data_IF_990631455780
#
_entry.id   IF_990631455780
#
_cell.length_a   1.000
_cell.length_b   1.000
_cell.length_c   1.000
_cell.angle_alpha   90.00
_cell.angle_beta   90.00
_cell.angle_gamma   90.00
#
_symmetry.space_group_name_H-M   'P 1'
#
loop_
_entity.id
_entity.type
_entity.pdbx_description
1 polymer ?
#
# COMPACT_ATOMS: atom_id res chain seq x y z
N UNK A 1 -8.77 -0.76 15.00
CA UNK A 1 -8.81 -0.85 13.29
C UNK A 1 -8.93 -1.66 12.69
N UNK A 2 -8.22 -2.83 12.48
CA UNK A 2 -8.37 -4.01 11.54
C UNK A 2 -8.45 -5.30 12.32
N UNK A 3 -9.46 -5.08 12.45
CA UNK A 3 -10.33 -6.57 13.89
C UNK A 3 -10.18 -7.64 13.11
N UNK A 4 -10.87 -7.61 11.81
CA UNK A 4 -10.92 -8.88 11.04
C UNK A 4 -10.37 -9.28 9.97
N UNK A 5 -9.33 -8.71 9.95
CA UNK A 5 -7.97 -8.90 8.58
C UNK A 5 -7.52 -10.34 9.22
N UNK A 6 -7.81 -10.87 10.17
CA UNK A 6 -7.18 -12.44 10.33
C UNK A 6 -8.43 -13.16 10.23
N UNK A 7 -9.66 -12.69 10.31
CA UNK A 7 -10.80 -13.86 9.59
C UNK A 7 -10.33 -15.00 8.91
N UNK A 8 -10.74 -16.09 8.93
CA UNK A 8 -10.53 -17.46 8.46
C UNK A 8 -11.33 -16.82 6.99
N UNK A 9 -11.90 -16.06 6.87
CA UNK A 9 -12.51 -15.73 5.33
C UNK A 9 -11.59 -14.58 4.45
N UNK A 10 -10.40 -14.18 5.38
CA UNK A 10 -9.78 -13.35 4.98
C UNK A 10 -8.56 -14.32 4.24
N UNK A 11 -8.31 -13.48 3.01
CA UNK A 11 -6.69 -14.07 2.38
C UNK A 11 -5.57 -13.89 3.13
N UNK A 12 -5.17 -12.22 3.56
CA UNK A 12 -4.45 -11.91 4.51
C UNK A 12 -4.08 -12.01 5.79
N UNK A 13 -4.81 -13.43 6.41
CA UNK A 13 -4.87 -14.10 7.54
C UNK A 13 -3.18 -14.57 7.94
N UNK A 14 -3.23 -13.73 8.80
CA UNK A 14 -1.72 -13.95 9.49
C UNK A 14 -0.68 -13.03 9.27
N UNK A 15 -0.92 -12.62 7.76
CA UNK A 15 -0.18 -11.95 7.16
C UNK A 15 0.46 -10.25 7.42
N UNK A 16 -0.86 -9.36 7.66
CA UNK A 16 -0.43 -8.16 7.97
C UNK A 16 -0.35 -8.03 9.71
N UNK A 17 0.65 -8.09 10.15
CA UNK A 17 1.12 -7.94 11.42
C UNK A 17 1.50 -6.57 11.91
N UNK A 18 1.30 -5.99 13.23
CA UNK A 18 1.62 -5.07 14.05
C UNK A 18 3.10 -4.53 13.62
N UNK A 19 4.12 -5.36 13.96
CA UNK A 19 5.31 -5.61 13.86
C UNK A 19 5.88 -5.40 12.70
N UNK A 20 5.13 -6.06 10.97
CA UNK A 20 5.24 -5.36 10.20
C UNK A 20 5.41 -4.21 10.02
N UNK A 21 4.28 -3.61 10.02
CA UNK A 21 3.49 -2.20 9.97
C UNK A 21 4.87 -0.98 10.66
N UNK A 22 5.30 -1.40 11.81
CA UNK A 22 6.49 -0.75 12.63
C UNK A 22 7.80 -0.60 11.75
N UNK A 23 8.05 -1.75 11.66
CA UNK A 23 9.15 -1.71 11.08
C UNK A 23 9.36 -1.30 9.64
N UNK A 24 8.36 -1.48 8.84
CA UNK A 24 8.10 -0.62 7.75
C UNK A 24 8.08 1.06 7.82
N UNK A 25 7.03 1.46 8.56
CA UNK A 25 7.33 2.87 9.05
C UNK A 25 8.49 3.35 9.96
N UNK A 26 9.69 2.37 9.78
CA UNK A 26 10.26 3.08 10.56
C UNK A 26 11.35 3.19 9.11
N UNK A 27 11.48 2.70 7.97
CA UNK A 27 12.33 3.41 7.05
C UNK A 27 11.30 4.67 6.05
N UNK A 28 10.37 5.15 6.97
CA UNK A 28 9.92 6.29 6.10
C UNK A 28 9.42 7.54 7.75
N UNK A 29 10.79 7.77 8.12
CA UNK A 29 10.72 8.43 9.39
C UNK A 29 9.69 9.89 9.79
N UNK A 30 9.25 10.36 8.54
CA UNK A 30 7.96 11.71 8.67
C UNK A 30 6.98 11.25 8.74
N UNK A 31 6.32 9.64 8.04
CA UNK A 31 5.02 8.93 8.32
C UNK A 31 4.68 9.28 9.86
N UNK A 32 3.61 9.74 10.03
CA UNK A 32 2.72 9.86 11.62
C UNK A 32 3.88 10.71 12.57
N UNK A 33 4.55 11.18 11.67
CA UNK A 33 5.74 12.21 13.19
C UNK A 33 5.22 13.29 12.65
N UNK A 34 5.02 14.18 11.39
CA UNK A 34 5.26 15.51 10.84
C UNK A 34 4.11 15.83 11.45
N UNK A 35 4.08 17.67 11.72
CA UNK A 35 3.03 18.28 12.16
C UNK A 35 2.40 17.80 13.87
N UNK A 36 1.21 18.75 14.04
CA UNK A 36 0.73 18.04 16.20
C UNK A 36 0.24 16.80 15.82
N UNK A 37 0.13 16.51 17.30
CA UNK A 37 -1.01 15.40 17.30
C UNK A 37 -1.58 14.71 16.45
N UNK A 38 -2.40 16.01 16.57
CA UNK A 38 -3.68 15.37 15.83
C UNK A 38 -3.70 15.31 14.49
N UNK A 39 -2.44 16.30 13.85
CA UNK A 39 -2.19 15.90 12.14
C UNK A 39 -1.82 14.32 12.11
N UNK A 40 -0.87 13.88 13.09
CA UNK A 40 -0.28 12.64 12.77
C UNK A 40 -1.19 11.40 13.28
N UNK A 41 -2.01 11.61 14.24
CA UNK A 41 -3.27 10.55 14.32
C UNK A 41 -4.01 10.42 12.70
N UNK A 42 -4.56 11.82 12.67
CA UNK A 42 -4.87 11.68 10.97
C UNK A 42 -4.21 11.13 10.01
N UNK A 43 -2.68 11.27 9.56
CA UNK A 43 -2.26 10.94 8.46
C UNK A 43 -2.01 9.68 9.03
N UNK A 44 -2.04 8.93 10.42
CA UNK A 44 -2.18 7.32 10.14
C UNK A 44 -3.60 6.84 9.94
N UNK A 45 -4.74 7.61 10.37
CA UNK A 45 -6.21 7.33 10.43
C UNK A 45 -5.94 6.84 8.70
N UNK A 46 -5.98 8.33 7.99
CA UNK A 46 -6.09 8.58 6.35
C UNK A 46 -5.17 7.59 5.59
N UNK A 47 -4.04 6.89 5.74
CA UNK A 47 -3.26 6.13 5.90
C UNK A 47 -3.79 4.42 5.46
N UNK A 48 -4.46 4.02 7.03
CA UNK A 48 -5.35 3.19 7.11
C UNK A 48 -6.56 3.11 6.56
N UNK A 49 -7.53 4.22 6.75
CA UNK A 49 -8.61 4.46 5.59
C UNK A 49 -8.23 3.98 4.41
N UNK A 50 -7.66 4.76 3.31
CA UNK A 50 -7.15 4.14 2.06
C UNK A 50 -6.79 2.92 1.59
N UNK A 51 -5.74 2.10 2.63
CA UNK A 51 -5.32 1.22 2.43
C UNK A 51 -5.98 0.12 3.42
N UNK A 52 -7.26 0.48 3.92
CA UNK A 52 -8.80 -0.64 4.11
C UNK A 52 -9.14 -0.95 3.19
N UNK A 53 -9.37 0.57 2.59
CA UNK A 53 -10.72 0.28 1.33
C UNK A 53 -9.84 -0.38 -0.24
N UNK A 54 -8.89 -0.63 -0.15
CA UNK A 54 -8.15 -1.30 -1.28
C UNK A 54 -7.79 -2.57 -0.83
N UNK A 55 -8.11 -3.09 0.17
CA UNK A 55 -7.91 -4.34 0.96
C UNK A 55 -9.19 -5.25 1.47
N UNK A 56 -10.16 -4.49 1.30
CA UNK A 56 -11.59 -4.52 2.37
C UNK A 56 -11.88 -6.12 2.08
N UNK A 57 -12.18 -6.47 2.66
CA UNK A 57 -13.48 -7.78 2.38
C UNK A 57 -14.99 -7.32 3.31
N UNK A 58 -15.38 -6.26 3.71
CA UNK A 58 -16.14 -5.89 3.98
C UNK A 58 -17.52 -5.86 3.14
N UNK A 59 -18.84 -6.11 3.48
CA UNK A 59 -20.13 -6.46 3.06
C UNK A 59 -20.90 -5.42 3.78
N UNK A 60 -22.08 -5.04 3.35
CA UNK A 60 -23.08 -4.15 3.80
C UNK A 60 -23.25 -4.76 5.47
N UNK A 61 -23.86 -6.07 5.53
CA UNK A 61 -24.38 -7.04 6.66
C UNK A 61 -22.96 -7.46 7.57
N UNK A 62 -21.72 -7.22 7.09
CA UNK A 62 -20.56 -7.73 7.73
C UNK A 62 -20.45 -7.44 9.29
N UNK A 63 -19.83 -8.64 10.10
CA UNK A 63 -19.90 -8.30 11.63
C UNK A 63 -19.24 -7.19 11.91
N UNK A 64 -19.54 -6.54 12.68
CA UNK A 64 -19.00 -5.00 12.89
C UNK A 64 -18.79 -4.09 12.03
N UNK A 65 -19.69 -4.15 11.27
CA UNK A 65 -20.24 -3.54 9.61
C UNK A 65 -18.75 -3.57 9.10
N UNK A 66 -18.52 -3.41 7.73
CA UNK A 66 -18.11 -3.23 6.63
C UNK A 66 -16.93 -2.49 6.92
N UNK A 67 -16.55 -1.44 7.53
CA UNK A 67 -15.43 -0.88 7.92
C UNK A 67 -14.39 -1.59 8.69
N UNK A 68 -14.64 -2.60 9.40
CA UNK A 68 -13.91 -3.42 10.29
C UNK A 68 -13.17 -4.35 9.74
N UNK A 69 -13.56 -4.85 8.29
CA UNK A 69 -12.95 -5.87 7.36
C UNK A 69 -11.74 -5.16 6.17
N UNK A 70 -11.10 -4.12 6.38
CA UNK A 70 -10.13 -3.53 6.03
C UNK A 70 -8.95 -4.85 6.21
N UNK A 71 -7.74 -4.98 5.01
CA UNK A 71 -6.86 -5.89 5.44
C UNK A 71 -6.97 -7.35 4.97
N UNK A 72 -7.90 -7.54 4.53
CA UNK A 72 -8.50 -8.68 4.30
C UNK A 72 -8.06 -9.59 3.05
N UNK A 73 -7.56 -8.97 2.09
CA UNK A 73 -6.90 -9.06 0.69
C UNK A 73 -5.87 -8.54 0.57
N UNK A 74 -4.68 -9.55 -0.10
CA UNK A 74 -3.22 -9.53 -0.48
C UNK A 74 -3.31 -9.16 -1.72
N UNK A 75 -3.93 -9.70 -2.77
CA UNK A 75 -3.60 -9.29 -4.02
C UNK A 75 -5.05 -9.33 -4.67
N UNK A 76 -4.93 -8.31 -5.78
CA UNK A 76 -6.26 -8.16 -6.63
C UNK A 76 -7.12 -9.61 -7.09
N UNK A 77 -8.21 -9.14 -7.06
CA UNK A 77 -9.14 -10.34 -7.09
C UNK A 77 -9.16 -11.12 -8.35
N UNK A 78 -9.98 -12.09 -8.39
CA UNK A 78 -10.10 -12.44 -10.14
C UNK A 78 -9.41 -12.91 -11.07
N UNK A 79 -9.12 -12.55 -12.38
CA UNK A 79 -7.97 -13.07 -12.95
C UNK A 79 -7.54 -11.58 -13.99
N UNK A 80 -6.55 -10.81 -13.07
CA UNK A 80 -5.94 -9.59 -13.22
C UNK A 80 -5.16 -9.62 -14.69
N UNK A 81 -5.19 -8.59 -16.09
CA UNK A 81 -4.25 -8.64 -16.51
C UNK A 81 -2.69 -8.73 -16.32
N UNK A 82 -1.38 -8.86 -16.87
CA UNK A 82 -0.09 -8.45 -16.31
C UNK A 82 0.10 -7.18 -15.82
N UNK A 83 -0.72 -6.39 -16.13
CA UNK A 83 0.03 -4.65 -15.84
C UNK A 83 1.27 -4.61 -16.53
N UNK A 84 1.38 -4.99 -17.76
CA UNK A 84 3.04 -5.05 -18.17
C UNK A 84 2.53 -3.69 -18.91
N UNK A 85 3.08 -2.12 -18.62
CA UNK A 85 3.32 -1.26 -19.99
C UNK A 85 4.75 -1.23 -20.78
N UNK A 86 4.95 -0.79 -22.05
CA UNK A 86 5.89 -0.79 -22.23
C UNK A 86 6.77 0.63 -21.36
N UNK A 87 8.00 -0.05 -21.67
CA UNK A 87 8.89 1.19 -20.84
C UNK A 87 10.45 0.54 -21.04
N UNK A 88 11.38 1.70 -20.97
CA UNK A 88 12.73 1.32 -21.55
C UNK A 88 13.23 1.48 -20.33
N UNK A 89 12.57 2.55 -18.94
CA UNK A 89 13.02 2.43 -17.60
C UNK A 89 12.95 1.18 -16.56
N UNK A 90 11.55 0.74 -17.12
CA UNK A 90 10.82 -0.17 -16.20
C UNK A 90 10.56 -1.19 -16.61
N UNK A 91 11.14 -2.16 -17.91
CA UNK A 91 11.02 -3.26 -18.32
C UNK A 91 9.96 -4.22 -17.62
N UNK A 92 8.85 -4.89 -18.23
CA UNK A 92 8.57 -6.14 -17.79
C UNK A 92 9.32 -7.12 -17.82
N UNK A 93 9.19 -7.32 -16.70
CA UNK A 93 10.20 -9.37 -16.38
C UNK A 93 9.71 -10.07 -17.54
N UNK A 94 10.49 -11.09 -17.88
CA UNK A 94 10.06 -12.57 -18.41
C UNK A 94 9.43 -13.13 -17.71
N UNK A 95 7.83 -13.48 -17.48
CA UNK A 95 6.69 -14.29 -16.96
C UNK A 95 6.37 -13.98 -15.53
N UNK A 96 6.47 -12.25 -15.16
CA UNK A 96 6.08 -11.34 -14.23
C UNK A 96 4.86 -10.68 -14.50
N UNK A 97 3.67 -10.99 -13.53
CA UNK A 97 2.52 -10.08 -13.20
C UNK A 97 2.95 -9.03 -12.64
N UNK A 98 2.58 -7.57 -13.21
CA UNK A 98 2.17 -6.59 -12.07
C UNK A 98 0.70 -6.10 -11.58
N UNK A 99 -0.14 -6.78 -11.50
CA UNK A 99 -1.88 -7.03 -10.44
C UNK A 99 -1.62 -6.30 -9.06
N UNK A 100 -2.07 -5.15 -8.56
CA UNK A 100 -2.24 -5.31 -7.46
C UNK A 100 -1.80 -6.48 -6.06
N UNK A 101 -0.72 -5.71 -5.47
CA UNK A 101 -0.42 -6.30 -4.16
C UNK A 101 -0.11 -5.53 -3.33
N UNK A 102 -0.37 -5.83 -1.42
CA UNK A 102 -0.30 -5.30 -0.68
C UNK A 102 -1.72 -4.18 -0.18
N UNK A 103 -0.81 -3.44 1.02
CA UNK A 103 -2.07 -2.31 1.11
C UNK A 103 -2.39 -1.12 0.38
N UNK A 104 -1.79 -0.78 -0.98
CA UNK A 104 -1.96 0.07 -1.56
C UNK A 104 -2.30 -0.34 -3.21
N UNK A 105 -2.18 -1.85 -2.89
CA UNK A 105 -3.05 -2.42 -4.20
C UNK A 105 -1.77 -1.94 -4.96
N UNK A 106 -0.81 -1.89 -5.46
CA UNK A 106 0.69 -1.11 -5.75
C UNK A 106 0.43 -2.05 -7.13
N UNK A 107 0.55 -1.62 -8.32
CA UNK A 107 0.04 -1.99 -9.70
C UNK A 107 1.34 -1.58 -10.72
N UNK A 108 0.96 -1.70 -11.77
CA UNK A 108 2.06 -1.62 -12.97
C UNK A 108 3.81 -1.66 -12.85
N UNK A 109 4.17 -2.29 -14.01
CA UNK A 109 5.71 -2.34 -13.96
C UNK A 109 6.74 -0.70 -13.46
N UNK A 110 5.86 0.30 -14.08
CA UNK A 110 6.39 1.26 -13.78
C UNK A 110 6.08 2.46 -12.74
N UNK A 111 5.19 1.70 -11.31
CA UNK A 111 4.93 1.59 -10.12
C UNK A 111 6.32 0.85 -9.46
N UNK A 112 6.07 -0.44 -9.80
CA UNK A 112 6.77 -1.84 -9.18
C UNK A 112 8.65 -1.51 -9.16
N UNK A 113 9.49 -1.23 -10.23
CA UNK A 113 10.21 -0.46 -10.25
C UNK A 113 10.55 0.63 -9.68
N UNK A 114 10.01 1.60 -9.50
CA UNK A 114 10.48 2.78 -8.67
C UNK A 114 10.53 2.36 -7.16
N UNK A 115 9.48 1.74 -6.75
CA UNK A 115 8.93 1.09 -5.51
C UNK A 115 10.07 0.63 -4.91
N UNK A 116 10.02 -0.45 -5.85
CA UNK A 116 11.47 -1.59 -5.24
C UNK A 116 12.89 -0.64 -5.17
N UNK A 117 13.09 -0.09 -6.12
CA UNK A 117 14.60 0.59 -5.99
C UNK A 117 14.84 1.49 -4.83
N UNK A 118 12.86 2.19 -4.25
CA UNK A 118 13.21 3.08 -2.93
C UNK A 118 13.18 3.03 -1.85
N UNK A 119 12.73 1.52 -1.89
CA UNK A 119 13.11 0.31 -0.70
C UNK A 119 14.25 -0.22 -0.78
N UNK A 120 15.03 -0.48 -1.78
CA UNK A 120 16.26 -1.71 -1.73
C UNK A 120 15.50 -2.75 -2.04
N UNK A 121 14.66 -3.33 -2.69
CA UNK A 121 14.17 -4.52 -3.40
C UNK A 121 14.12 -4.45 -4.88
N UNK A 122 14.39 -5.27 -5.48
CA UNK A 122 14.00 -5.86 -7.01
C UNK A 122 12.56 -6.55 -7.46
N UNK A 123 11.41 -5.54 -7.16
CA UNK A 123 10.36 -5.88 -7.34
C UNK A 123 9.92 -5.56 -8.68
N UNK A 124 10.93 -5.68 -9.69
CA UNK A 124 10.67 -5.54 -11.37
C UNK A 124 10.59 -7.05 -11.51
N UNK A 125 11.58 -7.72 -10.64
CA UNK A 125 12.28 -9.39 -11.24
C UNK A 125 10.89 -9.89 -9.98
N UNK A 126 10.96 -9.59 -9.29
CA UNK A 126 10.48 -10.08 -8.06
C UNK A 126 9.23 -9.57 -7.34
N UNK A 127 7.93 -8.97 -7.94
CA UNK A 127 6.92 -8.49 -8.02
C UNK A 127 5.81 -9.16 -6.58
N UNK A 128 6.18 -10.51 -6.66
CA UNK A 128 5.56 -11.30 -5.68
C UNK A 128 5.91 -11.33 -3.96
N UNK A 129 6.99 -10.82 -4.15
CA UNK A 129 7.49 -10.00 -2.48
C UNK A 129 6.37 -9.31 -1.99
N UNK A 130 5.98 -8.30 -2.61
CA UNK A 130 4.72 -7.09 -1.95
C UNK A 130 3.36 -8.64 -1.41
N UNK A 131 3.62 -9.87 -1.80
CA UNK A 131 2.28 -10.24 -1.24
C UNK A 131 3.10 -11.45 -0.47
N UNK A 132 3.97 -11.78 -0.26
CA UNK A 132 4.85 -12.47 0.59
C UNK A 132 6.23 -11.85 1.82
N UNK A 133 6.45 -11.13 1.33
CA UNK A 133 6.82 -10.05 2.79
C UNK A 133 5.84 -9.40 3.51
N UNK A 134 5.56 -9.27 4.16
CA UNK A 134 4.64 -8.33 4.78
C UNK A 134 5.38 -7.21 5.20
N UNK A 135 6.45 -6.87 5.30
CA UNK A 135 7.06 -5.61 5.94
C UNK A 135 7.65 -4.98 4.29
N UNK A 136 8.15 -5.67 3.55
CA UNK A 136 8.16 -5.36 2.04
C UNK A 136 6.48 -4.40 1.37
N UNK A 137 5.55 -5.34 1.93
CA UNK A 137 4.34 -4.73 1.25
C UNK A 137 4.02 -3.52 1.99
N UNK A 138 3.99 -3.67 3.34
CA UNK A 138 3.97 -1.76 3.98
C UNK A 138 4.77 -0.99 3.44
N UNK A 139 5.63 -1.32 3.29
CA UNK A 139 6.65 -0.56 2.80
C UNK A 139 6.18 0.03 1.10
N UNK A 140 6.22 -1.06 0.30
CA UNK A 140 5.31 -0.12 -0.91
C UNK A 140 4.10 0.70 -0.64
N UNK A 141 3.27 0.33 0.28
CA UNK A 141 2.30 0.82 1.02
C UNK A 141 2.83 2.48 0.81
N UNK A 142 3.72 2.65 1.92
CA UNK A 142 4.26 3.99 2.35
C UNK A 142 5.18 4.65 1.38
N UNK A 143 6.08 3.90 0.75
CA UNK A 143 6.05 4.15 -1.01
C UNK A 143 5.46 5.61 -1.41
N UNK A 144 4.68 4.87 -1.82
CA UNK A 144 3.44 5.24 -2.56
C UNK A 144 2.96 6.22 -1.30
N UNK A 145 2.59 6.44 -0.29
CA UNK A 145 1.97 7.18 0.24
C UNK A 145 2.61 8.73 0.74
N UNK A 146 4.00 8.66 0.64
CA UNK A 146 5.27 9.44 0.37
C UNK A 146 5.66 9.85 -0.78
N UNK A 147 5.44 9.23 -1.72
CA UNK A 147 6.02 9.90 -3.43
C UNK A 147 5.52 10.76 -3.96
N UNK A 148 5.33 11.96 -4.15
CA UNK A 148 4.91 12.42 -5.45
C UNK A 148 5.02 12.06 -6.63
N UNK A 149 4.35 11.93 -7.17
CA UNK A 149 4.10 11.62 -8.55
C UNK A 149 3.66 12.77 -9.86
N UNK A 150 4.26 13.47 -10.47
CA UNK A 150 3.82 14.52 -11.28
C UNK A 150 2.44 13.95 -12.30
N UNK A 151 1.51 14.99 -11.91
CA UNK A 151 1.20 15.90 -11.53
C UNK A 151 1.00 16.28 -10.00
N UNK A 152 0.61 14.72 -9.44
CA UNK A 152 -0.15 14.60 -8.30
C UNK A 152 1.19 14.65 -6.93
N UNK A 153 0.92 15.27 -5.80
CA UNK A 153 1.61 15.65 -4.96
C UNK A 153 1.66 14.05 -4.09
N UNK A 154 2.18 14.07 -2.79
CA UNK A 154 2.14 12.96 -2.38
C UNK A 154 1.07 12.94 -1.04
N UNK A 155 0.55 12.10 -0.92
CA UNK A 155 -0.61 11.84 0.27
C UNK A 155 -0.19 12.30 1.47
N UNK A 156 1.07 12.65 1.98
CA UNK A 156 1.95 12.99 3.16
C UNK A 156 1.08 14.40 2.76
N UNK A 157 1.74 15.25 2.18
CA UNK A 157 1.81 16.56 1.83
C UNK A 157 0.76 17.16 1.97
N UNK A 158 -0.43 16.59 1.11
CA UNK A 158 -1.51 16.91 1.57
C UNK A 158 -2.21 16.03 3.01
N UNK A 159 -2.32 15.48 3.82
CA UNK A 159 -2.41 15.53 4.73
C UNK A 159 -2.09 16.28 6.23
N UNK A 160 -0.81 16.49 5.60
CA UNK A 160 -0.29 17.43 6.50
C UNK A 160 0.12 18.56 6.78
N UNK A 161 -0.62 19.27 5.38
CA UNK A 161 -0.85 20.83 4.98
C UNK A 161 0.56 21.35 4.49
N UNK A 162 1.11 20.76 3.71
CA UNK A 162 2.61 20.67 3.59
C UNK A 162 2.39 21.08 1.57
N UNK A 163 1.26 20.57 1.16
CA UNK A 163 1.09 20.70 -0.04
C UNK A 163 0.04 21.82 -0.33
N UNK A 164 0.24 23.04 -1.69
CA UNK A 164 -0.65 24.44 -1.55
C UNK A 164 -0.88 23.23 -3.76
N UNK A 165 -2.13 24.04 -3.33
CA UNK A 165 -2.79 23.73 -5.09
C UNK A 165 -2.31 24.41 -6.04
N UNK A 166 -1.89 23.75 -7.14
CA UNK A 166 -2.21 24.81 -8.25
C UNK A 166 -2.74 25.53 -8.81
N UNK A 167 -2.47 26.49 -9.29
CA UNK A 167 -3.11 27.78 -9.82
C UNK A 167 -4.35 27.22 -11.32
#
# INVERSE_FOLDING_TARGET
>A
MLKHRNDAACQGRGFYTYDAFIAAAKSFPQFGTTGSAEIRKREIAAFFGQTSHETTGGWPTAPDGPYAWGYCFLTEQGNPPSYCEPSSQWPCAAGKKYYGRGPIQLSFNFNYGPAGQAIGQDLLNNPDLVATDPIVSFKTALWFWMTPQSPKPSCHDVITGQWTPSA
#
